data_IF_420012961442
#
_entry.id   IF_420012961442
#
_cell.length_a   1.000
_cell.length_b   1.000
_cell.length_c   1.000
_cell.angle_alpha   90.00
_cell.angle_beta   90.00
_cell.angle_gamma   90.00
#
_symmetry.space_group_name_H-M   'P 1'
#
loop_
_entity.id
_entity.type
_entity.pdbx_description
1 polymer ?
#
# COMPACT_ATOMS: atom_id res chain seq x y z
N UNK A 1 -14.13 2.90 -5.06
CA UNK A 1 -14.48 3.62 -5.71
C UNK A 1 -13.70 5.02 -6.38
N UNK A 2 -13.48 5.12 -7.76
CA UNK A 2 -12.60 6.14 -7.95
C UNK A 2 -12.97 7.32 -8.49
N UNK A 3 -11.77 8.60 -8.77
CA UNK A 3 -12.44 9.97 -8.95
C UNK A 3 -11.53 10.00 -10.31
N UNK A 4 -11.51 8.76 -11.06
CA UNK A 4 -9.84 9.29 -12.79
C UNK A 4 -10.85 10.31 -13.45
N UNK A 5 -9.57 10.50 -14.63
CA UNK A 5 -9.75 11.47 -15.38
C UNK A 5 -10.64 10.82 -16.81
N UNK A 6 -11.81 11.05 -16.87
CA UNK A 6 -12.60 10.76 -17.94
C UNK A 6 -12.35 11.10 -19.23
N UNK A 7 -12.23 10.36 -19.87
CA UNK A 7 -11.51 10.29 -21.49
C UNK A 7 -13.26 11.11 -22.15
N UNK A 8 -12.59 12.08 -23.10
CA UNK A 8 -12.96 13.17 -23.82
C UNK A 8 -12.91 13.11 -25.43
N UNK A 9 -13.40 13.63 -26.65
CA UNK A 9 -13.02 13.69 -27.66
C UNK A 9 -11.62 13.88 -28.27
N UNK A 10 -11.08 14.47 -27.06
CA UNK A 10 -9.63 15.67 -27.68
C UNK A 10 -8.59 14.87 -26.89
N UNK A 11 -9.01 13.89 -25.36
CA UNK A 11 -8.07 14.04 -24.42
C UNK A 11 -8.62 12.44 -23.97
N UNK A 12 -7.47 11.37 -24.02
CA UNK A 12 -8.00 10.10 -23.95
C UNK A 12 -8.08 9.89 -22.44
N UNK A 13 -8.08 10.36 -20.99
CA UNK A 13 -7.78 10.19 -20.40
C UNK A 13 -6.97 9.37 -19.49
N UNK A 14 -5.79 9.43 -19.82
CA UNK A 14 -4.59 8.63 -19.52
C UNK A 14 -4.43 9.03 -17.58
N UNK A 15 -4.37 7.87 -16.84
CA UNK A 15 -3.77 7.66 -15.75
C UNK A 15 -2.55 8.13 -15.41
N UNK A 16 -2.57 8.81 -14.45
CA UNK A 16 -0.80 8.82 -13.65
C UNK A 16 -0.82 7.40 -13.07
N UNK A 17 0.64 6.92 -12.55
CA UNK A 17 0.78 5.97 -12.31
C UNK A 17 0.08 5.82 -10.85
N UNK A 18 0.08 6.61 -9.76
CA UNK A 18 -0.55 6.91 -9.10
C UNK A 18 -2.28 6.61 -8.48
N UNK A 19 -2.62 6.73 -9.82
CA UNK A 19 -4.16 6.56 -10.32
C UNK A 19 -4.31 4.96 -10.34
N UNK A 20 -3.35 4.52 -10.98
CA UNK A 20 -3.67 3.30 -11.08
C UNK A 20 -3.40 2.17 -10.53
N UNK A 21 -2.19 2.67 -9.05
CA UNK A 21 -1.98 1.68 -8.03
C UNK A 21 -3.27 1.96 -7.33
N UNK A 22 -3.91 3.09 -6.79
CA UNK A 22 -5.28 3.86 -6.64
C UNK A 22 -6.36 2.29 -7.15
N UNK A 23 -6.29 2.26 -8.31
CA UNK A 23 -6.93 1.02 -8.40
C UNK A 23 -6.82 0.25 -8.54
N UNK A 24 -5.71 -0.24 -8.38
CA UNK A 24 -5.34 -1.57 -7.74
C UNK A 24 -5.69 -2.25 -6.72
N UNK A 25 -5.24 -1.13 -5.42
CA UNK A 25 -6.18 -0.64 -4.33
C UNK A 25 -7.18 -1.37 -4.08
N UNK A 26 -7.97 -0.38 -4.87
CA UNK A 26 -9.46 -0.81 -4.87
C UNK A 26 -10.10 -1.54 -5.27
N UNK A 27 -9.56 -2.25 -6.58
CA UNK A 27 -9.37 -4.20 -6.66
C UNK A 27 -9.10 -5.41 -6.39
N UNK A 28 -8.59 -4.77 -5.23
CA UNK A 28 -7.53 -5.60 -3.89
C UNK A 28 -9.19 -5.77 -3.72
N UNK A 29 -9.49 -5.05 -2.48
CA UNK A 29 -10.91 -4.91 -1.77
C UNK A 29 -11.94 -5.45 -2.28
N UNK A 30 -12.31 -5.15 -3.59
CA UNK A 30 -13.53 -5.79 -4.20
C UNK A 30 -12.69 -7.09 -4.76
N UNK A 31 -11.50 -7.68 -5.11
CA UNK A 31 -11.41 -9.26 -4.89
C UNK A 31 -11.91 -10.15 -3.62
N UNK A 32 -11.36 -9.57 -2.71
CA UNK A 32 -11.31 -9.59 -1.13
C UNK A 32 -12.86 -9.91 -0.80
N UNK A 33 -13.60 -9.27 -1.29
CA UNK A 33 -15.43 -8.76 -0.83
C UNK A 33 -15.92 -10.15 -1.61
N UNK A 34 -15.44 -10.35 -2.67
CA UNK A 34 -15.65 -11.63 -3.75
C UNK A 34 -15.63 -13.06 -3.26
N UNK A 35 -14.16 -13.01 -2.61
CA UNK A 35 -13.58 -14.15 -2.61
C UNK A 35 -14.00 -14.35 -1.01
N UNK A 36 -13.89 -13.55 -0.34
CA UNK A 36 -14.33 -13.45 1.32
C UNK A 36 -15.95 -13.60 1.26
N UNK A 37 -16.47 -12.92 0.76
CA UNK A 37 -17.69 -13.13 0.45
C UNK A 37 -18.54 -14.23 0.10
N UNK A 38 -18.06 -15.33 0.40
CA UNK A 38 -18.58 -17.08 0.26
C UNK A 38 -19.28 -17.64 2.01
N UNK A 39 -19.04 -16.96 3.23
CA UNK A 39 -19.14 -17.04 4.21
C UNK A 39 -20.81 -17.58 4.51
N UNK A 40 -21.07 -18.64 4.91
CA UNK A 40 -22.70 -18.61 5.52
C UNK A 40 -23.09 -17.62 6.55
N UNK A 41 -22.54 -16.96 7.05
CA UNK A 41 -23.50 -15.46 8.14
C UNK A 41 -22.45 -14.46 7.34
N UNK A 42 -23.59 -13.51 7.20
CA UNK A 42 -23.73 -12.42 6.82
C UNK A 42 -22.30 -11.22 7.61
N UNK A 43 -21.91 -11.18 9.07
CA UNK A 43 -21.57 -10.73 9.89
C UNK A 43 -20.22 -10.77 9.63
N UNK A 44 -19.26 -11.63 8.97
CA UNK A 44 -17.92 -12.21 9.23
C UNK A 44 -17.95 -12.54 7.46
N UNK A 45 -18.40 -12.02 6.46
CA UNK A 45 -18.83 -11.94 4.81
C UNK A 45 -17.74 -11.04 4.19
N UNK A 46 -16.98 -11.27 3.16
CA UNK A 46 -16.44 -10.34 2.26
C UNK A 46 -15.38 -9.51 3.60
N UNK A 47 -14.93 -8.51 3.22
CA UNK A 47 -13.86 -7.65 4.44
C UNK A 47 -13.93 -7.63 5.87
N UNK A 48 -15.67 -8.21 6.18
CA UNK A 48 -15.89 -7.83 7.74
C UNK A 48 -14.65 -8.58 8.95
N UNK A 49 -14.08 -8.18 9.09
CA UNK A 49 -12.96 -8.68 9.73
C UNK A 49 -12.14 -7.46 10.28
N UNK A 50 -11.33 -7.79 11.34
CA UNK A 50 -10.42 -6.87 12.28
C UNK A 50 -9.68 -5.87 11.21
N UNK A 51 -10.06 -3.99 11.76
CA UNK A 51 -9.87 -2.93 10.89
C UNK A 51 -8.44 -2.95 10.79
N UNK A 52 -7.75 -3.75 11.42
CA UNK A 52 -6.11 -3.18 11.38
C UNK A 52 -5.69 -4.78 10.36
N UNK A 53 -6.62 -4.92 10.05
CA UNK A 53 -6.25 -5.78 8.13
C UNK A 53 -6.79 -5.76 7.22
N UNK A 54 -7.77 -5.73 7.18
CA UNK A 54 -8.50 -4.76 6.35
C UNK A 54 -7.69 -4.13 4.67
N UNK A 55 -6.81 -3.24 5.38
CA UNK A 55 -6.17 -2.71 3.82
C UNK A 55 -4.66 -3.72 3.68
N UNK A 56 -3.98 -4.78 4.29
CA UNK A 56 -3.35 -5.48 4.29
C UNK A 56 -3.50 -6.15 2.84
N UNK A 57 -4.84 -6.86 2.23
CA UNK A 57 -4.83 -7.21 1.04
C UNK A 57 -4.74 -6.48 0.14
N UNK A 58 -5.18 -5.07 -0.12
CA UNK A 58 -4.80 -4.44 -0.73
C UNK A 58 -4.02 -3.61 -1.26
N UNK A 59 -2.77 -3.25 -0.19
CA UNK A 59 -1.98 -2.51 -0.40
C UNK A 59 -0.62 -3.40 -0.57
N UNK A 60 -0.70 -4.95 -0.52
CA UNK A 60 -0.10 -6.16 -1.06
C UNK A 60 -0.59 -5.95 -2.63
N UNK A 61 -1.72 -5.82 -2.93
CA UNK A 61 -1.95 -5.79 -4.62
C UNK A 61 -1.48 -4.36 -5.45
N UNK A 62 -1.07 -3.09 -4.53
CA UNK A 62 -0.58 -2.23 -4.79
C UNK A 62 1.35 -2.46 -5.21
N UNK A 63 1.66 -3.26 -4.40
CA UNK A 63 3.40 -3.71 -5.32
C UNK A 63 3.57 -4.40 -6.52
N UNK A 64 1.84 -5.30 -6.74
CA UNK A 64 2.35 -5.84 -8.13
C UNK A 64 2.72 -4.18 -9.30
N UNK A 65 2.57 -3.41 -9.08
CA UNK A 65 2.38 -2.36 -10.03
C UNK A 65 4.30 -2.42 -9.95
N UNK A 66 4.95 -3.24 -9.20
CA UNK A 66 6.36 -2.92 -9.81
C UNK A 66 6.99 -4.05 -10.28
N UNK A 67 6.14 -4.70 -10.87
CA UNK A 67 6.30 -5.81 -11.83
C UNK A 67 6.20 -5.48 -13.18
N UNK A 68 7.35 -5.13 -14.24
CA UNK A 68 7.12 -5.04 -15.16
C UNK A 68 6.79 -5.89 -16.29
N UNK A 69 6.24 -7.58 -15.58
CA UNK A 69 5.36 -8.76 -16.56
C UNK A 69 4.04 -7.94 -16.19
N UNK A 70 3.89 -7.62 -15.07
CA UNK A 70 2.36 -6.84 -14.94
C UNK A 70 1.84 -6.30 -15.51
N UNK A 71 2.95 -5.05 -15.54
CA UNK A 71 2.36 -3.40 -16.61
C UNK A 71 2.65 -3.57 -17.95
N UNK A 72 3.28 -5.08 -18.36
CA UNK A 72 3.51 -5.10 -19.79
C UNK A 72 2.13 -5.74 -20.25
N UNK A 73 1.19 -6.14 -19.31
CA UNK A 73 0.09 -6.92 -19.60
C UNK A 73 -0.89 -6.22 -20.19
N UNK A 74 -1.45 -4.48 -19.81
CA UNK A 74 -1.99 -3.83 -19.49
C UNK A 74 -1.49 -2.56 -20.20
N UNK A 75 -0.54 -1.99 -19.66
CA UNK A 75 0.25 -0.22 -20.01
C UNK A 75 0.54 -0.47 -21.14
N UNK A 76 0.22 0.15 -22.02
CA UNK A 76 0.22 0.23 -23.44
C UNK A 76 0.39 1.69 -23.48
N UNK A 77 1.09 2.20 -24.66
CA UNK A 77 1.54 3.57 -25.49
C UNK A 77 -0.08 3.61 -26.12
N UNK A 78 -1.02 4.76 -25.96
CA UNK A 78 -2.47 4.69 -26.19
C UNK A 78 -2.23 5.03 -28.18
N UNK A 79 -1.05 5.54 -28.71
CA UNK A 79 -1.10 5.67 -30.11
C UNK A 79 -0.73 4.85 -30.76
N UNK A 80 0.57 4.24 -30.41
CA UNK A 80 1.60 3.31 -30.81
C UNK A 80 1.09 1.55 -30.84
N UNK A 81 0.16 1.53 -29.45
CA UNK A 81 -0.25 0.23 -28.81
C UNK A 81 1.17 -0.93 -28.49
N UNK A 82 2.26 0.17 -28.62
CA UNK A 82 3.41 -0.52 -28.10
C UNK A 82 3.65 -0.81 -26.20
N UNK A 83 3.63 -2.29 -25.91
CA UNK A 83 3.72 -2.15 -24.36
C UNK A 83 5.06 -1.60 -23.67
N UNK A 84 4.59 -1.03 -22.06
CA UNK A 84 5.14 -0.55 -21.41
C UNK A 84 7.28 -1.22 -21.58
N UNK A 85 8.37 0.00 -21.63
CA UNK A 85 9.20 -0.96 -21.95
C UNK A 85 9.19 -1.54 -20.69
N UNK A 86 10.28 -2.65 -20.38
CA UNK A 86 10.78 -3.10 -18.86
C UNK A 86 12.01 -2.20 -17.85
N UNK A 87 12.65 -1.75 -18.89
CA UNK A 87 13.75 -0.58 -18.63
C UNK A 87 12.86 0.72 -17.40
N UNK A 88 11.81 1.47 -18.55
CA UNK A 88 10.97 1.94 -18.05
C UNK A 88 10.56 1.86 -16.55
N UNK A 89 9.62 0.71 -15.93
CA UNK A 89 9.68 0.51 -14.90
C UNK A 89 10.82 0.06 -14.25
N UNK A 90 11.60 -0.22 -14.21
CA UNK A 90 12.95 -0.48 -13.41
C UNK A 90 13.60 0.73 -12.91
N UNK A 91 13.39 1.64 -14.19
CA UNK A 91 13.48 3.12 -13.27
C UNK A 91 12.71 3.73 -12.75
N UNK A 92 11.30 3.38 -12.67
CA UNK A 92 9.73 4.06 -11.99
C UNK A 92 10.28 3.13 -10.55
N UNK A 93 10.40 2.02 -10.55
CA UNK A 93 10.74 1.27 -9.32
C UNK A 93 11.96 1.78 -8.01
N UNK A 94 12.98 2.39 -8.93
CA UNK A 94 13.98 3.44 -8.86
C UNK A 94 13.32 4.79 -7.86
N UNK A 95 12.64 5.55 -8.87
CA UNK A 95 11.96 6.56 -8.34
C UNK A 95 11.15 6.57 -7.09
N UNK A 96 9.98 5.33 -7.01
CA UNK A 96 9.04 5.16 -6.08
C UNK A 96 10.15 4.47 -4.81
N UNK A 97 11.05 4.65 -4.82
CA UNK A 97 11.97 3.69 -3.42
C UNK A 97 12.53 5.78 -2.64
N UNK A 98 12.28 6.32 -3.65
CA UNK A 98 13.32 8.03 -2.57
C UNK A 98 12.07 8.45 -2.36
N UNK A 99 12.00 8.71 -0.98
CA UNK A 99 11.29 9.78 -0.28
C UNK A 99 10.10 8.66 0.44
N UNK A 100 10.13 7.33 0.68
CA UNK A 100 9.43 6.48 1.27
C UNK A 100 9.53 6.52 2.65
N UNK A 101 10.93 6.84 3.24
CA UNK A 101 11.12 7.33 5.01
C UNK A 101 10.36 8.73 5.01
N UNK A 102 9.87 9.12 4.16
CA UNK A 102 9.37 10.37 4.54
C UNK A 102 7.62 10.46 4.01
N UNK A 103 7.71 9.66 3.68
CA UNK A 103 6.27 8.84 3.71
C UNK A 103 5.51 8.80 4.77
N UNK A 104 6.37 7.39 4.75
CA UNK A 104 6.20 6.85 6.65
C UNK A 104 6.43 7.55 7.80
N UNK A 105 7.18 8.99 7.60
CA UNK A 105 6.93 9.74 8.68
C UNK A 105 5.67 10.60 8.51
N UNK A 106 5.02 11.11 7.57
CA UNK A 106 3.82 11.62 7.51
C UNK A 106 2.77 10.67 7.51
N UNK A 107 2.68 9.36 7.24
CA UNK A 107 1.80 8.71 8.00
C UNK A 107 1.43 8.62 9.85
N UNK A 108 2.93 8.11 9.89
CA UNK A 108 3.04 8.73 11.71
C UNK A 108 2.18 9.94 11.97
N UNK A 109 2.96 10.95 11.47
CA UNK A 109 2.06 11.92 12.06
C UNK A 109 0.26 11.81 11.65
N UNK A 110 -0.08 11.64 11.01
CA UNK A 110 -1.72 11.14 10.53
C UNK A 110 -1.86 10.14 11.69
N UNK A 111 -1.42 9.01 11.89
CA UNK A 111 -1.83 8.36 12.74
C UNK A 111 -1.85 9.34 14.22
N UNK A 112 -0.38 9.80 14.48
CA UNK A 112 -0.83 10.95 16.09
C UNK A 112 -1.99 11.82 16.11
N UNK A 113 -1.84 12.46 15.08
CA UNK A 113 -3.24 13.11 15.12
C UNK A 113 -4.45 12.30 15.23
N UNK A 114 -4.86 11.66 14.43
CA UNK A 114 -6.14 10.07 14.54
C UNK A 114 -6.25 10.03 15.70
N UNK A 115 -5.17 9.49 16.58
CA UNK A 115 -5.10 9.47 18.13
C UNK A 115 -5.24 10.15 19.27
N UNK A 116 -4.17 11.25 18.76
CA UNK A 116 -4.47 12.50 20.00
C UNK A 116 -5.39 12.71 20.18
N UNK A 117 -6.44 13.81 18.71
CA UNK A 117 -7.57 14.05 19.43
C UNK A 117 -9.34 13.46 19.86
N UNK A 118 -8.61 11.93 19.90
CA UNK A 118 -9.34 11.45 20.95
C UNK A 118 -9.25 10.97 21.91
N UNK A 119 -8.19 10.97 22.87
CA UNK A 119 -7.53 10.52 23.45
C UNK A 119 -7.47 11.30 25.17
N UNK A 120 -8.40 12.53 24.58
CA UNK A 120 -8.68 13.50 25.94
C UNK A 120 -10.16 13.61 25.72
N UNK A 121 -10.78 14.15 26.66
CA UNK A 121 -12.11 14.71 27.11
C UNK A 121 -12.56 15.66 25.48
N UNK A 122 -13.35 15.77 24.53
CA UNK A 122 -14.18 16.76 23.79
C UNK A 122 -13.59 18.07 24.40
N UNK A 123 -14.15 18.67 24.83
CA UNK A 123 -14.18 20.29 25.69
C UNK A 123 -12.54 20.19 26.16
N UNK A 124 -11.61 19.66 25.78
CA UNK A 124 -9.95 19.62 26.64
C UNK A 124 -9.12 19.72 25.20
N UNK A 125 -10.21 19.51 23.83
CA UNK A 125 -9.01 19.23 22.25
C UNK A 125 -8.70 20.81 21.62
N UNK A 126 -7.72 21.26 21.82
CA UNK A 126 -7.12 22.15 20.79
C UNK A 126 -6.82 21.84 19.75
N UNK A 127 -7.93 21.62 18.34
CA UNK A 127 -7.37 20.67 17.62
C UNK A 127 -5.73 21.66 16.66
N UNK A 128 -5.77 22.81 16.64
CA UNK A 128 -5.11 23.44 15.99
C UNK A 128 -3.16 22.93 16.71
N UNK A 129 -3.56 23.00 17.84
CA UNK A 129 -2.43 22.53 19.09
C UNK A 129 -1.79 21.22 18.54
N UNK A 130 -2.92 20.28 18.47
CA UNK A 130 -2.92 18.98 18.67
C UNK A 130 -1.86 18.29 17.12
N UNK A 131 -2.79 19.23 16.16
CA UNK A 131 -2.14 18.88 14.71
C UNK A 131 -0.61 19.28 14.63
N UNK A 132 -0.57 20.77 14.69
CA UNK A 132 0.89 21.37 14.68
C UNK A 132 1.80 20.93 15.50
N UNK A 133 0.58 19.75 16.65
CA UNK A 133 2.00 19.58 17.53
C UNK A 133 2.55 17.98 16.95
N UNK A 134 1.84 17.25 16.32
CA UNK A 134 1.87 16.60 15.82
C UNK A 134 3.03 15.92 14.55
N UNK A 135 2.48 17.20 13.56
CA UNK A 135 2.96 17.34 12.37
C UNK A 135 4.97 17.85 12.52
N UNK A 136 4.85 18.75 13.84
CA UNK A 136 6.09 18.61 14.22
C UNK A 136 7.23 17.88 14.77
N UNK A 137 6.75 17.25 15.20
CA UNK A 137 6.95 16.24 16.32
C UNK A 137 7.44 14.14 14.94
N UNK A 138 6.69 14.21 14.10
CA UNK A 138 6.90 13.11 13.30
C UNK A 138 6.74 13.48 11.73
N UNK A 139 7.04 14.74 11.44
CA UNK A 139 7.47 14.89 10.27
C UNK A 139 8.81 16.09 10.32
N UNK A 140 9.77 16.02 9.54
CA UNK A 140 10.35 17.50 9.23
C UNK A 140 10.14 18.54 8.60
N UNK A 141 8.82 18.42 8.09
CA UNK A 141 8.48 20.29 7.56
C UNK A 141 8.16 20.73 8.56
N UNK A 142 8.35 21.90 8.17
CA UNK A 142 7.68 22.94 9.07
C UNK A 142 5.95 23.31 8.86
N UNK A 143 4.77 23.40 9.79
CA UNK A 143 3.48 23.54 9.55
C UNK A 143 3.41 24.91 8.78
N UNK A 144 2.64 25.07 8.22
CA UNK A 144 2.41 26.51 7.50
C UNK A 144 1.28 26.98 8.45
N UNK A 145 1.50 28.45 8.86
CA UNK A 145 0.38 29.38 9.45
C UNK A 145 -0.95 29.18 8.66
N UNK A 146 -1.78 29.28 9.79
CA UNK A 146 -3.38 29.51 9.46
C UNK A 146 -3.66 28.66 7.89
N UNK A 147 -3.40 27.09 8.27
CA UNK A 147 -3.83 25.54 8.12
C UNK A 147 -4.35 25.20 9.35
N UNK A 148 -5.50 24.02 8.44
CA UNK A 148 -6.01 23.60 9.72
C UNK A 148 -6.25 21.98 9.14
N UNK A 149 -5.45 21.11 8.83
CA UNK A 149 -4.78 20.26 7.97
C UNK A 149 -6.28 19.11 8.38
N UNK A 150 -6.84 19.29 9.58
CA UNK A 150 -7.77 17.92 10.29
C UNK A 150 -8.87 18.51 9.71
N UNK A 151 -9.24 19.49 9.20
CA UNK A 151 -10.60 19.56 8.74
C UNK A 151 -10.69 19.25 7.30
N UNK A 152 -9.34 19.00 6.60
CA UNK A 152 -9.62 18.24 5.04
C UNK A 152 -9.28 16.68 5.14
N UNK A 153 -9.34 16.30 6.68
CA UNK A 153 -8.41 14.92 7.10
C UNK A 153 -9.89 13.96 6.70
N UNK A 154 -10.33 13.65 5.41
CA UNK A 154 -11.80 12.59 5.71
C UNK A 154 -11.80 11.70 6.51
N UNK A 155 -10.71 10.64 6.60
CA UNK A 155 -10.63 9.16 7.35
C UNK A 155 -11.37 9.68 8.88
N UNK A 156 -10.96 10.45 9.43
CA UNK A 156 -11.31 11.36 10.81
C UNK A 156 -12.56 10.92 10.58
N UNK A 157 -13.71 10.68 9.69
CA UNK A 157 -15.17 10.49 9.52
C UNK A 157 -15.38 8.84 9.53
N UNK A 158 -14.22 8.04 9.66
CA UNK A 158 -14.79 6.60 9.35
C UNK A 158 -13.41 5.90 10.00
N UNK A 159 -12.13 6.85 10.11
CA UNK A 159 -11.09 6.00 10.92
C UNK A 159 -10.45 6.77 12.17
N UNK A 160 -11.43 6.93 12.76
CA UNK A 160 -11.30 7.84 13.90
C UNK A 160 -10.31 7.20 15.27
N UNK A 161 -9.55 7.52 15.62
CA UNK A 161 -8.21 6.83 16.32
C UNK A 161 -8.10 5.69 15.50
N UNK A 162 -8.03 5.25 14.52
CA UNK A 162 -7.70 4.19 13.85
C UNK A 162 -7.01 4.28 12.40
N UNK A 163 -6.22 5.64 12.17
CA UNK A 163 -5.46 5.65 11.02
C UNK A 163 -4.07 4.91 11.45
N UNK A 164 -4.02 4.32 12.65
CA UNK A 164 -2.63 3.60 12.54
C UNK A 164 -2.36 2.39 11.81
N UNK A 165 -3.78 1.69 11.25
CA UNK A 165 -4.13 0.46 10.51
C UNK A 165 -3.65 0.61 9.12
N UNK A 166 -3.17 1.77 8.44
CA UNK A 166 -2.79 1.82 7.18
C UNK A 166 -1.17 1.35 7.21
N UNK A 167 -0.34 2.28 8.34
CA UNK A 167 1.16 1.57 8.23
C UNK A 167 0.87 0.57 8.85
N UNK A 168 -0.15 -0.67 9.80
CA UNK A 168 0.57 -1.46 10.25
C UNK A 168 -0.19 -2.27 9.43
N UNK A 169 -0.73 -1.87 8.42
CA UNK A 169 -1.53 -3.36 6.88
C UNK A 169 -0.19 -3.16 5.90
N UNK A 170 0.58 -1.87 5.75
CA UNK A 170 1.59 -2.07 5.17
C UNK A 170 2.68 -2.68 5.46
N UNK A 171 2.65 -2.30 7.09
CA UNK A 171 3.81 -4.03 7.62
C UNK A 171 3.27 -5.50 7.31
N UNK A 172 2.50 -5.71 6.99
CA UNK A 172 1.59 -7.09 6.61
C UNK A 172 1.83 -7.40 4.76
N UNK A 173 1.47 -6.08 4.18
CA UNK A 173 1.19 -6.44 2.90
C UNK A 173 2.60 -6.50 2.15
N UNK A 174 3.83 -5.29 2.52
CA UNK A 174 5.19 -6.03 2.19
C UNK A 174 5.04 -7.39 2.58
N UNK A 175 5.64 -7.76 3.16
CA UNK A 175 5.61 -9.03 4.21
C UNK A 175 5.14 -10.51 3.32
N UNK A 176 3.95 -9.74 2.71
CA UNK A 176 2.97 -10.91 2.32
C UNK A 176 3.31 -10.71 1.08
N UNK A 177 3.85 -9.73 0.16
CA UNK A 177 4.31 -9.69 -1.15
C UNK A 177 5.92 -10.10 -1.29
N UNK A 178 6.74 -10.32 0.00
CA UNK A 178 8.01 -11.30 -0.51
C UNK A 178 7.62 -12.72 -0.38
N UNK A 179 6.76 -12.73 -0.72
CA UNK A 179 6.42 -14.47 -0.44
C UNK A 179 5.85 -14.99 -2.13
N UNK A 180 6.16 -13.74 -2.85
CA UNK A 180 5.63 -14.13 -4.41
C UNK A 180 6.95 -14.09 -4.66
N UNK A 181 7.22 -14.82 -6.38
CA UNK A 181 8.11 -14.81 -7.31
C UNK A 181 7.96 -13.37 -7.67
N UNK A 182 9.04 -12.86 -7.22
CA UNK A 182 9.20 -11.17 -8.22
C UNK A 182 9.46 -11.56 -9.67
N UNK A 183 9.83 -12.65 -10.10
CA UNK A 183 10.32 -13.07 -11.58
C UNK A 183 9.01 -12.70 -11.94
N UNK A 184 7.89 -13.59 -11.69
CA UNK A 184 6.93 -14.19 -12.01
C UNK A 184 5.31 -13.83 -11.14
N UNK A 185 4.55 -13.39 -10.26
CA UNK A 185 3.69 -12.66 -9.30
C UNK A 185 2.39 -13.75 -9.33
N UNK A 186 2.70 -14.24 -10.74
CA UNK A 186 1.50 -15.34 -10.78
C UNK A 186 2.33 -16.87 -11.06
N UNK A 187 3.50 -16.92 -10.83
CA UNK A 187 4.03 -18.47 -10.81
C UNK A 187 3.81 -19.24 -9.11
N UNK A 188 4.33 -20.28 -9.33
CA UNK A 188 4.45 -21.10 -8.00
C UNK A 188 2.83 -20.84 -7.03
N UNK A 189 3.46 -21.60 -5.72
CA UNK A 189 2.39 -21.69 -5.14
C UNK A 189 1.81 -20.52 -4.54
N UNK A 190 2.39 -19.35 -4.30
CA UNK A 190 2.32 -18.08 -3.38
C UNK A 190 0.96 -17.72 -4.06
N UNK A 191 0.46 -17.66 -5.00
CA UNK A 191 -0.84 -17.20 -5.43
C UNK A 191 -1.98 -17.79 -5.15
N UNK A 192 -2.03 -19.09 -4.79
CA UNK A 192 -3.22 -19.75 -5.51
C UNK A 192 -3.32 -20.01 -3.12
N UNK A 193 -1.75 -19.88 -2.82
CA UNK A 193 -1.84 -20.51 -1.14
C UNK A 193 -2.36 -19.13 -0.54
N UNK A 194 -2.03 -17.53 -1.37
CA UNK A 194 -2.48 -16.46 -0.54
C UNK A 194 -4.25 -16.05 -1.01
N UNK A 195 -5.02 -16.36 -1.90
CA UNK A 195 -6.31 -16.63 -2.45
C UNK A 195 -6.82 -17.52 -1.18
N UNK A 196 -6.22 -18.72 -0.57
CA UNK A 196 -7.08 -19.77 0.06
C UNK A 196 -6.68 -19.50 1.58
N UNK A 197 -5.47 -18.71 1.77
CA UNK A 197 -5.39 -18.30 2.75
C UNK A 197 -5.59 -17.72 3.81
N UNK A 198 -5.63 -16.30 2.65
CA UNK A 198 -6.03 -14.65 3.39
C UNK A 198 -7.31 -14.38 2.80
N UNK A 199 -7.63 -14.58 1.29
CA UNK A 199 -8.65 -13.79 1.13
C UNK A 199 -9.87 -14.95 1.00
N UNK A 200 -9.80 -16.05 0.92
CA UNK A 200 -11.58 -16.92 1.15
C UNK A 200 -12.40 -16.79 2.69
N UNK A 201 -11.01 -17.28 3.23
CA UNK A 201 -11.83 -16.80 4.86
C UNK A 201 -12.36 -15.65 4.91
N UNK A 202 -12.39 -14.76 4.67
CA UNK A 202 -13.25 -13.34 5.07
C UNK A 202 -12.85 -13.43 6.50
N UNK A 203 -14.02 -12.71 7.13
CA UNK A 203 -13.73 -12.64 8.66
C UNK A 203 -13.89 -13.53 9.57
N UNK A 204 -14.02 -15.32 8.73
CA UNK A 204 -14.06 -15.85 9.57
C UNK A 204 -13.33 -16.80 10.26
N UNK A 205 -12.34 -16.17 10.00
CA UNK A 205 -11.04 -16.44 10.86
C UNK A 205 -10.15 -15.32 11.24
N UNK A 206 -9.58 -15.20 12.87
CA UNK A 206 -9.21 -13.73 12.69
C UNK A 206 -7.25 -13.48 12.19
N UNK A 207 -7.56 -12.52 12.01
CA UNK A 207 -6.11 -11.59 11.17
C UNK A 207 -5.38 -12.04 11.55
N UNK A 208 -4.71 -12.17 12.72
CA UNK A 208 -3.39 -12.82 13.27
C UNK A 208 -3.01 -14.06 12.94
N UNK A 209 -4.24 -14.68 12.70
CA UNK A 209 -4.46 -16.24 11.90
C UNK A 209 -4.01 -16.33 11.15
N UNK A 210 -4.68 -15.52 10.15
CA UNK A 210 -4.72 -15.50 8.39
C UNK A 210 -3.02 -15.09 8.23
N UNK A 211 -2.47 -14.24 9.11
CA UNK A 211 -1.15 -13.77 9.11
C UNK A 211 -0.39 -14.69 9.09
N UNK A 212 -0.19 -15.28 10.12
CA UNK A 212 0.65 -16.67 10.66
C UNK A 212 0.50 -17.91 9.58
N UNK A 213 -0.73 -17.86 9.04
CA UNK A 213 -0.76 -19.12 8.36
C UNK A 213 -0.47 -18.93 6.91
N UNK A 214 0.13 -17.74 6.26
CA UNK A 214 0.57 -17.83 5.00
C UNK A 214 1.49 -17.55 5.39
N UNK A 215 2.09 -16.50 6.20
CA UNK A 215 3.91 -16.70 6.42
C UNK A 215 4.75 -17.49 6.89
N UNK A 216 3.92 -18.46 7.18
CA UNK A 216 4.18 -19.76 8.58
C UNK A 216 4.88 -18.92 9.97
N UNK A 217 4.74 -17.77 10.16
CA UNK A 217 5.15 -16.89 11.15
C UNK A 217 4.75 -15.74 11.44
N UNK A 218 4.65 -15.16 12.63
CA UNK A 218 4.48 -14.05 13.26
C UNK A 218 4.63 -12.81 12.34
N UNK A 219 3.89 -11.81 11.74
CA UNK A 219 4.50 -10.15 11.16
C UNK A 219 5.55 -9.73 11.84
N UNK A 220 6.86 -9.25 11.13
CA UNK A 220 7.84 -8.57 11.99
C UNK A 220 7.75 -7.02 11.18
N UNK A 221 9.04 -6.66 11.36
CA UNK A 221 9.42 -5.60 10.47
C UNK A 221 10.36 -5.33 9.59
N UNK A 222 10.68 -6.45 9.30
CA UNK A 222 12.34 -6.93 8.64
C UNK A 222 11.34 -6.49 6.57
N UNK A 223 10.32 -7.10 6.14
CA UNK A 223 9.82 -6.60 4.95
C UNK A 223 10.19 -5.13 4.82
N UNK A 224 9.14 -4.65 5.77
CA UNK A 224 8.89 -2.91 5.96
C UNK A 224 10.35 -2.41 5.73
N UNK A 225 11.19 -2.43 7.13
CA UNK A 225 12.30 -1.70 6.98
C UNK A 225 13.21 -1.84 5.60
N UNK A 226 13.26 -3.10 5.18
CA UNK A 226 14.10 -3.64 3.52
C UNK A 226 12.81 -2.16 2.79
N UNK A 227 11.85 -2.20 2.44
CA UNK A 227 10.87 -1.77 1.57
C UNK A 227 11.43 -0.13 1.42
N UNK A 228 11.47 0.24 2.83
CA UNK A 228 11.59 1.56 3.27
C UNK A 228 13.34 2.01 2.75
N UNK A 229 14.17 0.90 3.08
CA UNK A 229 15.82 1.24 2.86
C UNK A 229 16.16 1.03 1.20
N UNK A 230 14.79 0.21 0.70
CA UNK A 230 15.31 0.23 -0.66
C UNK A 230 16.30 1.47 -1.76
N UNK A 231 15.84 2.79 -1.52
CA UNK A 231 16.77 4.24 -1.58
C UNK A 231 18.36 3.88 -1.39
N UNK A 232 18.62 2.71 -0.67
CA UNK A 232 19.87 3.12 -0.64
C UNK A 232 20.61 1.94 -0.43
N UNK A 233 20.03 0.75 -1.12
CA UNK A 233 20.46 -0.42 -1.77
C UNK A 233 21.12 -0.38 -2.73
N UNK A 234 22.41 0.64 -2.75
CA UNK A 234 23.11 0.29 -3.94
C UNK A 234 23.01 -0.76 -4.56
N UNK A 235 22.84 -0.16 -5.89
CA UNK A 235 22.37 -1.14 -7.44
C UNK A 235 23.86 -1.72 -7.54
N UNK A 236 23.11 -3.02 -6.96
CA UNK A 236 24.88 -4.29 -7.22
C UNK A 236 24.82 -4.10 -8.97
N UNK A 237 25.88 -3.59 -9.13
CA UNK A 237 26.77 -3.94 -9.90
C UNK A 237 25.78 -4.41 -11.82
N UNK A 238 25.68 -3.94 -11.96
CA UNK A 238 25.94 -3.55 -13.96
C UNK A 238 26.79 -3.20 -14.39
N UNK A 239 27.78 -4.89 -14.78
CA UNK A 239 28.86 -4.57 -16.26
C UNK A 239 30.29 -4.69 -15.64
N UNK A 240 31.05 -5.63 -16.02
CA UNK A 240 32.36 -6.08 -16.04
C UNK A 240 32.63 -7.14 -15.63
N UNK A 241 32.31 -8.52 -16.72
CA UNK A 241 33.26 -9.48 -17.25
C UNK A 241 34.35 -9.24 -17.85
N UNK A 242 35.41 -8.38 -17.01
CA UNK A 242 36.87 -8.96 -17.18
C UNK A 242 37.32 -9.93 -17.62
N UNK A 243 37.43 -11.04 -18.51
CA UNK A 243 37.79 -11.34 -18.62
C UNK A 243 39.35 -11.33 -19.11
N UNK A 244 40.46 -11.39 -17.98
CA UNK A 244 41.70 -10.99 -18.36
C UNK A 244 42.28 -12.43 -18.52
N UNK A 245 42.40 -13.24 -20.03
CA UNK A 245 43.44 -13.76 -20.17
C UNK A 245 44.84 -12.89 -19.97
N UNK A 246 45.42 -14.28 -18.65
CA UNK A 246 46.81 -14.75 -19.00
C UNK A 246 47.41 -15.79 -17.99
#
# INVERSE_FOLDING_TARGET
VCNFSAPTAHDPGLMDYDDVVTFFHEFGHLMHHILGGQQQWAGITGITMESDFVEAPSQMLEEWMHSPQVLASFARHHKTNESIPAELVERMNRASAFGRGLWVARQNSFTALSYDIYKEKPDSVELDTVTIGDEKKYTPFTPLDGTHMYTAFGHLAGYSSAYYTYLWDKVIAEDFFGQFDHQNLLAGPAPMRYRKTVLEPGGSVSANKLVKDFLGREQNMDAIQKWMGQEFESASAGGGSNHVAK
#
